data_IF_647549401260
#
_entry.id   IF_647549401260
#
_cell.length_a   1.000
_cell.length_b   1.000
_cell.length_c   1.000
_cell.angle_alpha   90.00
_cell.angle_beta   90.00
_cell.angle_gamma   90.00
#
_symmetry.space_group_name_H-M   'P 1'
#
loop_
_entity.id
_entity.type
_entity.pdbx_description
1 polymer ?
#
# COMPACT_ATOMS: atom_id res chain seq x y z
N UNK A 1 8.40 16.04 12.76
CA UNK A 1 9.36 14.94 13.28
C UNK A 1 9.99 14.16 12.36
N UNK A 2 11.09 14.56 12.49
CA UNK A 2 12.03 13.87 11.36
C UNK A 2 13.23 13.21 12.75
N UNK A 3 12.82 12.50 13.25
CA UNK A 3 14.08 11.94 14.32
C UNK A 3 15.45 11.11 13.57
N UNK A 4 15.18 10.65 12.99
CA UNK A 4 16.16 10.12 12.30
C UNK A 4 16.93 10.16 10.96
N UNK A 5 16.99 11.30 10.14
CA UNK A 5 17.76 11.26 8.91
C UNK A 5 18.51 10.24 8.16
N UNK A 6 17.93 9.13 8.31
CA UNK A 6 18.48 7.80 7.96
C UNK A 6 17.70 7.81 6.18
N UNK A 7 17.99 8.11 5.13
CA UNK A 7 17.96 7.63 3.64
C UNK A 7 18.23 6.10 3.32
N UNK A 8 17.10 5.61 2.73
CA UNK A 8 17.05 4.25 2.59
C UNK A 8 17.52 4.09 1.54
N UNK A 9 18.07 2.15 0.97
CA UNK A 9 18.37 2.38 -0.35
C UNK A 9 16.92 1.94 -1.38
N UNK A 10 16.06 0.87 -0.39
CA UNK A 10 14.98 0.31 -0.23
C UNK A 10 13.85 0.32 0.24
N UNK A 11 12.81 0.13 -0.06
CA UNK A 11 11.62 0.23 0.73
C UNK A 11 10.45 -0.87 0.22
N UNK A 12 10.34 -1.67 1.13
CA UNK A 12 9.25 -2.78 0.90
C UNK A 12 7.96 -3.09 1.55
N UNK A 13 6.88 -2.82 0.64
CA UNK A 13 5.56 -3.17 1.58
C UNK A 13 4.84 -4.20 1.48
N UNK A 14 3.86 -4.90 2.10
CA UNK A 14 2.91 -5.70 1.86
C UNK A 14 1.53 -4.47 2.48
N UNK A 15 0.87 -3.74 1.72
CA UNK A 15 -0.08 -3.06 1.99
C UNK A 15 -1.29 -3.84 1.99
N UNK A 16 -2.25 -3.32 2.91
CA UNK A 16 -3.60 -3.58 2.53
C UNK A 16 -4.56 -3.12 1.40
N UNK A 17 -5.12 -4.26 1.34
CA UNK A 17 -5.28 -3.99 -0.61
C UNK A 17 -6.75 -4.60 -0.67
N UNK A 18 -7.49 -4.72 0.42
CA UNK A 18 -9.04 -5.41 0.74
C UNK A 18 -10.26 -4.50 0.36
N UNK A 19 -11.10 -4.57 -0.45
CA UNK A 19 -11.74 -3.19 -0.14
C UNK A 19 -12.73 -3.58 1.07
N UNK A 20 -13.28 -2.33 1.99
CA UNK A 20 -13.93 -2.63 3.28
C UNK A 20 -14.54 -3.57 3.32
N UNK A 21 -15.81 -3.12 1.40
CA UNK A 21 -17.07 -3.86 2.05
C UNK A 21 -16.99 -5.53 1.43
N UNK A 22 -15.25 -5.94 1.20
CA UNK A 22 -15.47 -7.41 1.41
C UNK A 22 -14.68 -8.23 2.19
N UNK A 23 -14.39 -7.53 3.29
CA UNK A 23 -13.65 -7.71 4.75
C UNK A 23 -15.11 -8.25 5.54
N UNK A 24 -16.24 -8.41 5.43
CA UNK A 24 -16.94 -9.16 5.94
C UNK A 24 -17.48 -10.52 5.13
N UNK A 25 -16.64 -11.15 3.84
CA UNK A 25 -16.91 -12.36 3.24
C UNK A 25 -15.95 -12.82 3.00
N UNK A 26 -14.57 -12.68 3.78
CA UNK A 26 -13.22 -13.04 3.91
C UNK A 26 -13.36 -14.84 4.84
N UNK A 27 -12.61 -15.10 4.13
CA UNK A 27 -12.39 -17.10 5.39
C UNK A 27 -12.12 -16.61 6.81
N UNK A 28 -13.01 -17.87 7.85
CA UNK A 28 -12.79 -17.19 9.06
C UNK A 28 -11.67 -17.25 9.56
N UNK A 29 -10.54 -18.06 8.79
CA UNK A 29 -8.94 -17.56 9.64
C UNK A 29 -8.34 -16.62 9.43
N UNK A 30 -8.78 -15.67 8.03
CA UNK A 30 -8.10 -14.21 7.76
C UNK A 30 -9.09 -13.09 9.01
N UNK A 31 -10.58 -13.73 8.71
CA UNK A 31 -11.35 -12.58 9.61
C UNK A 31 -11.46 -12.95 10.72
N UNK A 32 -11.11 -13.61 11.33
CA UNK A 32 -10.75 -14.02 13.11
C UNK A 32 -9.46 -13.38 13.56
N UNK A 33 -8.60 -13.86 12.54
CA UNK A 33 -6.97 -13.89 13.21
C UNK A 33 -6.34 -12.58 12.91
N UNK A 34 -6.35 -12.01 11.58
CA UNK A 34 -5.67 -11.03 11.69
C UNK A 34 -6.68 -9.43 11.48
N UNK A 35 -5.82 -8.54 11.98
CA UNK A 35 -6.51 -7.57 12.75
C UNK A 35 -7.05 -6.98 10.89
N UNK A 36 -8.22 -5.91 11.27
CA UNK A 36 -8.46 -5.34 10.75
C UNK A 36 -7.76 -4.06 9.91
N UNK A 37 -7.24 -3.64 10.42
CA UNK A 37 -6.16 -2.76 9.70
C UNK A 37 -5.02 -3.00 8.74
N UNK A 38 -4.42 -4.41 9.09
CA UNK A 38 -3.90 -4.93 8.17
C UNK A 38 -4.28 -5.80 7.14
N UNK A 39 -6.08 -5.35 6.99
CA UNK A 39 -6.69 -6.00 5.57
C UNK A 39 -7.25 -4.39 4.85
N UNK A 40 -7.82 -3.96 5.72
CA UNK A 40 -8.64 -2.78 5.04
C UNK A 40 -7.68 -1.94 3.84
N UNK A 41 -7.94 -1.77 3.11
CA UNK A 41 -7.37 -1.11 1.75
C UNK A 41 -8.51 -0.23 1.03
N UNK A 42 -9.23 0.27 2.12
CA UNK A 42 -10.62 1.34 1.89
C UNK A 42 -11.74 1.20 0.63
N UNK A 43 -12.31 2.22 0.39
CA UNK A 43 -13.01 1.78 -0.68
C UNK A 43 -12.80 0.83 -1.99
N UNK A 44 -12.13 1.24 -2.55
CA UNK A 44 -11.08 0.41 -3.62
C UNK A 44 -9.76 -0.41 -3.52
N UNK A 45 -9.60 -0.19 -2.27
CA UNK A 45 -8.27 -1.71 -2.05
C UNK A 45 -7.36 -0.83 -2.19
N UNK A 46 -7.00 0.96 -2.46
CA UNK A 46 -6.18 2.24 -2.96
C UNK A 46 -5.68 2.93 -1.78
N UNK A 47 -6.19 3.04 -0.49
CA UNK A 47 -6.72 4.05 0.20
C UNK A 47 -5.34 4.44 0.89
N UNK A 48 -4.21 3.36 1.17
CA UNK A 48 -2.67 4.13 1.44
C UNK A 48 -1.93 4.03 0.84
N UNK A 49 -2.10 3.80 -0.67
CA UNK A 49 -0.75 3.38 -1.51
C UNK A 49 -0.43 4.98 -1.80
N UNK A 50 -1.45 5.89 -1.77
CA UNK A 50 -1.15 7.84 -2.20
C UNK A 50 -0.35 7.50 -0.80
N UNK A 51 -0.61 7.55 0.34
CA UNK A 51 0.40 7.85 1.77
C UNK A 51 1.74 7.37 1.53
N UNK A 52 2.07 5.99 1.61
CA UNK A 52 2.93 5.08 1.12
C UNK A 52 3.62 5.42 0.40
N UNK A 53 3.70 6.01 -1.07
CA UNK A 53 4.02 6.53 -2.15
C UNK A 53 4.78 8.03 -1.38
N UNK A 54 4.18 8.72 -1.13
CA UNK A 54 4.04 9.95 -0.57
C UNK A 54 5.74 9.76 0.62
N UNK A 55 5.42 8.80 1.53
CA UNK A 55 6.33 8.31 2.71
C UNK A 55 8.04 8.14 2.03
N UNK A 56 7.74 7.01 1.26
CA UNK A 56 8.46 6.40 -0.06
C UNK A 56 9.45 7.91 -0.14
N UNK A 57 9.31 8.39 -0.80
CA UNK A 57 9.43 9.36 -2.10
C UNK A 57 10.45 10.62 -0.89
N UNK A 58 9.50 11.09 0.57
CA UNK A 58 11.11 11.28 1.55
C UNK A 58 11.91 10.44 2.19
N UNK A 59 11.64 9.11 1.94
CA UNK A 59 13.00 8.25 2.47
C UNK A 59 14.19 7.79 1.47
N UNK A 60 13.96 7.49 0.92
CA UNK A 60 14.78 6.99 0.05
C UNK A 60 15.80 8.36 -0.96
N UNK A 61 16.91 7.59 -1.25
CA UNK A 61 17.90 8.13 -1.42
C UNK A 61 17.87 8.18 -3.33
N UNK A 62 18.40 8.78 -4.01
CA UNK A 62 18.71 8.86 -5.30
C UNK A 62 19.09 7.46 -6.25
N UNK A 63 18.32 7.15 -6.82
CA UNK A 63 18.34 5.58 -7.31
C UNK A 63 17.67 4.53 -6.21
N UNK A 64 17.62 4.72 -5.21
CA UNK A 64 16.56 3.64 -4.17
C UNK A 64 15.40 3.65 -4.95
N UNK A 65 14.90 2.14 -4.51
CA UNK A 65 13.86 1.21 -4.79
C UNK A 65 12.34 1.52 -4.17
N UNK A 66 10.89 1.78 -4.25
CA UNK A 66 9.84 1.34 -3.87
C UNK A 66 9.30 0.01 -3.76
N UNK A 67 8.84 -1.15 -3.52
CA UNK A 67 7.85 -1.71 -3.99
C UNK A 67 6.85 -2.63 -3.18
N UNK A 68 5.97 -2.99 -3.30
CA UNK A 68 5.09 -2.71 -2.70
C UNK A 68 3.52 -4.31 -3.35
N UNK A 69 3.18 -5.08 -2.62
CA UNK A 69 2.53 -6.06 -3.10
C UNK A 69 1.25 -5.17 -3.14
N UNK A 70 0.38 -5.83 -4.60
CA UNK A 70 -0.88 -6.02 -4.96
C UNK A 70 -2.06 -6.61 -5.51
N UNK A 71 -3.02 -6.88 -5.00
CA UNK A 71 -3.66 -7.85 -6.18
C UNK A 71 -4.22 -7.45 -7.35
N UNK A 72 -4.13 -8.19 -8.61
CA UNK A 72 -4.38 -7.95 -9.75
C UNK A 72 -5.50 -7.28 -9.80
N UNK A 73 -6.42 -7.17 -9.16
CA UNK A 73 -7.53 -6.20 -9.74
C UNK A 73 -7.64 -4.69 -9.55
N UNK A 74 -6.20 -4.34 -8.56
CA UNK A 74 -6.18 -2.93 -8.47
C UNK A 74 -4.83 -2.51 -9.49
N UNK A 75 -4.20 -3.71 -10.64
CA UNK A 75 -3.66 -3.29 -11.27
C UNK A 75 -3.74 -2.24 -12.44
N UNK A 76 -5.15 -2.39 -13.17
CA UNK A 76 -4.87 -1.43 -14.16
C UNK A 76 -5.28 -0.14 -13.75
N UNK A 77 -6.32 0.18 -12.59
CA UNK A 77 -6.73 1.87 -12.02
C UNK A 77 -5.44 2.35 -11.22
N UNK A 78 -4.37 1.44 -10.80
CA UNK A 78 -3.21 1.78 -10.21
C UNK A 78 -2.35 2.18 -11.66
N UNK A 79 -2.04 1.31 -13.06
CA UNK A 79 -1.44 2.01 -13.87
C UNK A 79 -1.97 3.23 -14.24
N UNK A 80 -2.97 3.28 -14.49
CA UNK A 80 -3.75 4.59 -15.26
C UNK A 80 -3.64 5.62 -14.44
N UNK A 81 -3.21 5.81 -12.54
CA UNK A 81 -3.00 7.01 -11.72
C UNK A 81 -1.70 7.14 -11.85
N UNK A 82 -0.59 6.37 -12.40
CA UNK A 82 0.53 6.31 -11.98
C UNK A 82 1.02 7.21 -13.82
N UNK A 83 -0.05 6.95 -14.94
CA UNK A 83 0.39 7.74 -15.97
C UNK A 83 -0.38 8.89 -15.63
N UNK A 84 -1.02 9.55 -14.75
CA UNK A 84 -1.51 10.86 -15.01
C UNK A 84 -1.08 11.43 -13.83
N UNK A 85 0.21 10.93 -13.31
CA UNK A 85 1.19 11.40 -12.31
C UNK A 85 2.38 12.19 -13.09
N UNK A 86 2.48 11.37 -13.86
CA UNK A 86 3.84 12.17 -14.81
C UNK A 86 3.47 13.15 -16.03
#
# INVERSE_FOLDING_TARGET
MQKYGLQTAGIVSNPPYIQSDNISGLQAEVGRHEPRLALDGGLNGMGVLLHLCNGAALMLKPAGFFIFEIVAAIYFQLAAKAIAMC
#
